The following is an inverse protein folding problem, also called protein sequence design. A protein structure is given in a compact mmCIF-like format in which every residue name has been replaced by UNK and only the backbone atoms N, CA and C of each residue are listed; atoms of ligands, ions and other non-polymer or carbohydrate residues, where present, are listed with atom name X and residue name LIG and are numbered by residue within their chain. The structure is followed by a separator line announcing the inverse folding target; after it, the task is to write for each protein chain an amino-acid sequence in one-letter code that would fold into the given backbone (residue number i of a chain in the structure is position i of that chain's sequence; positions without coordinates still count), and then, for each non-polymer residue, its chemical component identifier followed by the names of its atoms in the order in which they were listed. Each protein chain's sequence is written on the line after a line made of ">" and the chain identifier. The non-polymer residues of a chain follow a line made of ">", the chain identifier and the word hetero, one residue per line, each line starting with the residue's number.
data_IF_440843314184
#
_entry.id   IF_440843314184
#
_cell.length_a   1.000
_cell.length_b   1.000
_cell.length_c   1.000
_cell.angle_alpha   90.00
_cell.angle_beta   90.00
_cell.angle_gamma   90.00
#
_symmetry.space_group_name_H-M   'P 1'
#
loop_
_entity.id
_entity.type
_entity.pdbx_description
1 polymer ?
#
# COMPACT_ATOMS: atom_id res chain seq x y z
N UNK A 1 -24.49 -53.80 -2.06
CA UNK A 1 -24.88 -52.47 -1.38
C UNK A 1 -23.93 -52.28 -0.35
N UNK A 2 -23.35 -52.60 0.21
CA UNK A 2 -21.87 -52.35 1.41
C UNK A 2 -21.30 -51.11 0.77
N UNK A 3 -20.65 -51.78 -0.42
CA UNK A 3 -19.54 -50.58 -0.73
C UNK A 3 -19.89 -49.61 -1.65
N UNK A 4 -21.31 -49.64 -1.89
CA UNK A 4 -21.43 -48.14 -2.33
C UNK A 4 -21.79 -46.94 -1.53
N UNK A 5 -22.17 -47.63 -0.18
CA UNK A 5 -22.51 -46.66 1.20
C UNK A 5 -20.97 -46.40 1.43
N UNK A 6 -19.74 -47.31 1.55
CA UNK A 6 -19.31 -46.76 1.77
C UNK A 6 -18.03 -46.00 1.02
N UNK A 7 -18.32 -45.66 -0.07
CA UNK A 7 -18.07 -45.03 -0.85
C UNK A 7 -18.96 -43.25 -1.22
N UNK A 8 -19.89 -43.33 -0.63
CA UNK A 8 -20.71 -42.45 -0.58
C UNK A 8 -20.33 -41.50 0.47
N UNK A 9 -20.01 -41.72 1.48
CA UNK A 9 -19.29 -41.01 3.05
C UNK A 9 -18.28 -40.10 2.75
N UNK A 10 -17.35 -40.79 2.04
CA UNK A 10 -15.84 -39.85 1.44
C UNK A 10 -16.47 -38.55 0.48
N UNK A 11 -17.48 -39.17 -0.33
CA UNK A 11 -17.82 -38.23 -1.72
C UNK A 11 -18.69 -37.18 -0.63
N UNK A 12 -19.33 -37.79 -0.07
CA UNK A 12 -20.41 -35.98 1.01
C UNK A 12 -19.63 -35.41 1.72
N UNK A 13 -18.08 -35.95 2.11
CA UNK A 13 -17.29 -35.39 2.67
C UNK A 13 -16.48 -34.51 1.84
N UNK A 14 -16.41 -34.48 0.64
CA UNK A 14 -15.55 -34.16 0.29
C UNK A 14 -16.40 -33.25 -0.66
N UNK A 15 -17.79 -33.12 -0.95
CA UNK A 15 -18.74 -31.93 -1.01
C UNK A 15 -18.61 -30.91 -0.38
N UNK A 16 -19.36 -31.29 1.10
CA UNK A 16 -18.67 -30.63 1.87
C UNK A 16 -17.74 -29.85 2.38
N UNK A 17 -16.73 -30.14 2.38
CA UNK A 17 -15.45 -29.43 2.23
C UNK A 17 -15.18 -28.41 0.99
N UNK A 18 -15.75 -28.61 0.14
CA UNK A 18 -15.50 -28.13 -1.22
C UNK A 18 -16.49 -26.61 -1.70
N UNK A 19 -17.90 -26.98 -0.64
CA UNK A 19 -18.60 -25.91 -0.38
C UNK A 19 -18.07 -25.12 0.01
N UNK A 20 -17.44 -25.43 1.92
CA UNK A 20 -16.83 -24.50 2.82
C UNK A 20 -15.48 -23.96 2.18
N UNK A 21 -15.20 -24.47 1.42
CA UNK A 21 -13.95 -24.22 0.79
C UNK A 21 -14.31 -22.71 -0.53
N UNK A 22 -15.13 -22.95 -0.60
CA UNK A 22 -15.95 -21.78 -2.10
C UNK A 22 -16.35 -20.14 -1.09
N UNK A 23 -16.53 -20.69 0.35
CA UNK A 23 -16.96 -19.48 0.93
C UNK A 23 -15.70 -18.85 1.23
N UNK A 24 -15.86 -17.33 1.25
CA UNK A 24 -14.81 -16.16 2.05
C UNK A 24 -15.42 -15.15 2.25
N UNK A 25 -15.03 -14.09 3.47
CA UNK A 25 -15.44 -13.01 3.87
C UNK A 25 -14.09 -11.99 3.85
N UNK A 26 -14.96 -10.99 3.58
CA UNK A 26 -14.20 -9.63 3.48
C UNK A 26 -14.36 -8.75 4.13
N UNK A 27 -13.25 -8.69 5.25
CA UNK A 27 -13.80 -7.36 6.48
C UNK A 27 -14.10 -6.19 5.64
N UNK A 28 -14.45 -5.23 6.33
CA UNK A 28 -14.87 -3.85 5.95
C UNK A 28 -13.04 -3.11 6.43
N UNK A 29 -12.91 -3.32 6.90
CA UNK A 29 -11.12 -3.54 7.33
C UNK A 29 -10.62 -3.94 5.76
N UNK A 30 -10.67 -4.45 5.76
CA UNK A 30 -9.90 -5.00 4.27
C UNK A 30 -10.68 -4.89 2.56
N UNK A 31 -9.48 -5.01 1.56
CA UNK A 31 -9.77 -4.80 0.31
C UNK A 31 -9.26 -6.15 0.22
N UNK A 32 -10.10 -7.10 -1.27
CA UNK A 32 -9.92 -8.50 -1.52
C UNK A 32 -9.31 -7.96 -3.69
N UNK A 33 -8.31 -8.74 -3.91
CA UNK A 33 -8.54 -8.96 -5.40
C UNK A 33 -9.00 -10.56 -5.63
N UNK A 34 -9.85 -10.75 -6.23
CA UNK A 34 -10.59 -12.14 -6.70
C UNK A 34 -9.48 -12.58 -8.10
N UNK A 35 -8.74 -13.56 -7.91
CA UNK A 35 -7.54 -13.52 -9.19
C UNK A 35 -7.90 -15.38 -9.92
N UNK A 36 -7.98 -14.93 -11.07
CA UNK A 36 -8.50 -16.64 -11.65
C UNK A 36 -7.05 -17.05 -12.72
N UNK A 37 -6.55 -17.92 -12.24
CA UNK A 37 -5.40 -18.80 -12.71
C UNK A 37 -4.03 -17.20 -12.83
N UNK A 38 -4.34 -16.24 -11.79
CA UNK A 38 -3.24 -15.50 -11.73
C UNK A 38 -3.65 -14.28 -12.34
N UNK A 39 -4.86 -14.17 -13.14
CA UNK A 39 -5.24 -12.90 -13.99
C UNK A 39 -6.20 -11.99 -12.35
N UNK A 40 -6.76 -10.74 -13.06
CA UNK A 40 -7.33 -10.30 -11.81
C UNK A 40 -8.94 -10.21 -12.39
N UNK A 41 -9.77 -10.48 -12.21
CA UNK A 41 -10.95 -10.84 -12.50
C UNK A 41 -12.07 -10.04 -11.66
N UNK A 42 -11.84 -9.78 -10.74
CA UNK A 42 -12.55 -8.60 -9.61
C UNK A 42 -11.76 -8.43 -8.95
N UNK A 43 -11.22 -6.66 -9.28
CA UNK A 43 -10.54 -5.85 -8.55
C UNK A 43 -10.61 -5.01 -7.39
N UNK A 44 -11.66 -5.01 -6.94
CA UNK A 44 -12.56 -4.54 -5.96
C UNK A 44 -13.33 -5.30 -5.23
N UNK A 45 -13.18 -6.22 -4.45
CA UNK A 45 -14.41 -6.85 -3.95
C UNK A 45 -15.11 -6.58 -2.88
N UNK A 46 -16.30 -5.92 -2.58
CA UNK A 46 -16.62 -5.35 -1.38
C UNK A 46 -16.71 -6.10 -0.08
N UNK A 47 -16.94 -5.94 1.33
CA UNK A 47 -17.00 -6.59 2.10
C UNK A 47 -18.14 -7.14 2.40
N UNK A 48 -18.09 -8.42 2.73
CA UNK A 48 -19.27 -9.04 3.09
C UNK A 48 -18.75 -10.79 2.76
N UNK A 49 -19.48 -11.61 2.51
CA UNK A 49 -19.59 -13.02 2.53
C UNK A 49 -19.72 -13.25 0.65
N UNK A 50 -18.63 -13.55 0.23
CA UNK A 50 -18.70 -14.12 -1.43
C UNK A 50 -18.38 -15.39 -1.46
N UNK A 51 -18.27 -16.01 -2.97
CA UNK A 51 -18.38 -16.86 -2.81
C UNK A 51 -16.86 -17.31 -4.35
N UNK A 52 -16.35 -17.80 -4.26
CA UNK A 52 -15.25 -18.42 -5.14
C UNK A 52 -15.33 -20.14 -5.39
N UNK A 53 -14.72 -20.15 -6.57
CA UNK A 53 -14.12 -21.67 -6.97
C UNK A 53 -13.03 -22.08 -6.18
N UNK A 54 -12.84 -22.61 -5.54
CA UNK A 54 -11.86 -23.20 -5.05
C UNK A 54 -10.56 -23.47 -5.29
N UNK A 55 -10.91 -23.87 -6.61
CA UNK A 55 -9.49 -24.03 -7.02
C UNK A 55 -8.85 -23.26 -8.63
N UNK A 56 -10.06 -22.64 -9.13
CA UNK A 56 -9.70 -21.95 -10.32
C UNK A 56 -9.61 -20.57 -9.85
N UNK A 57 -10.27 -20.18 -8.63
CA UNK A 57 -9.92 -18.56 -8.39
C UNK A 57 -9.09 -18.37 -7.13
N UNK A 58 -8.15 -17.39 -6.96
CA UNK A 58 -7.91 -17.45 -5.35
C UNK A 58 -8.18 -15.69 -5.00
N UNK A 59 -8.20 -15.77 -3.89
CA UNK A 59 -8.74 -14.09 -3.45
C UNK A 59 -7.48 -13.91 -2.17
N UNK A 60 -6.78 -12.39 -2.79
CA UNK A 60 -5.80 -11.72 -1.99
C UNK A 60 -6.44 -10.75 -1.25
N UNK A 61 -6.40 -10.51 0.38
CA UNK A 61 -6.42 -9.73 1.45
C UNK A 61 -5.93 -8.85 1.29
N UNK A 62 -6.24 -7.35 1.37
CA UNK A 62 -5.23 -5.91 1.53
C UNK A 62 -5.77 -5.32 2.66
N UNK A 63 -4.93 -3.97 3.37
CA UNK A 63 -5.14 -3.90 4.43
C UNK A 63 -5.78 -2.46 4.34
N UNK A 64 -6.89 -1.71 4.32
CA UNK A 64 -7.82 -1.05 3.75
C UNK A 64 -7.52 0.31 4.09
N UNK A 65 -6.71 -0.12 5.47
CA UNK A 65 -6.88 1.12 6.81
C UNK A 65 -5.80 2.22 6.44
N UNK A 66 -5.59 3.21 6.73
CA UNK A 66 -4.12 4.26 7.10
C UNK A 66 -3.21 3.41 7.34
N UNK A 67 -2.44 3.04 6.96
CA UNK A 67 -0.78 2.65 7.17
C UNK A 67 0.10 3.85 7.00
N UNK A 68 0.88 3.45 8.28
CA UNK A 68 2.47 4.67 7.96
C UNK A 68 3.50 4.37 7.68
N UNK A 69 3.85 4.56 7.05
CA UNK A 69 4.88 4.58 6.49
C UNK A 69 5.86 5.31 7.03
N UNK A 70 6.93 5.00 7.69
CA UNK A 70 8.29 5.11 8.81
C UNK A 70 9.38 4.83 8.05
N UNK A 71 10.01 6.02 7.39
CA UNK A 71 11.05 6.66 6.63
C UNK A 71 12.66 6.42 7.58
N UNK A 72 13.94 6.02 7.29
CA UNK A 72 14.68 6.37 8.13
C UNK A 72 15.26 7.61 7.52
N UNK A 73 15.70 8.08 8.66
CA UNK A 73 16.17 10.07 8.71
C UNK A 73 17.43 9.97 7.99
N UNK A 74 17.56 11.15 6.60
CA UNK A 74 18.21 10.84 5.59
C UNK A 74 18.79 12.24 5.41
N UNK A 75 20.12 12.33 4.88
CA UNK A 75 20.48 13.51 4.76
C UNK A 75 20.53 14.52 3.45
N UNK A 76 19.89 15.68 3.16
CA UNK A 76 19.81 16.13 1.48
C UNK A 76 20.63 17.10 1.95
N UNK A 77 20.90 17.81 0.45
CA UNK A 77 21.84 18.69 0.50
C UNK A 77 20.90 19.88 -0.10
N UNK A 78 21.24 20.97 0.65
CA UNK A 78 20.60 22.39 0.26
C UNK A 78 21.44 22.99 -1.22
N UNK A 79 20.55 24.17 -1.91
CA UNK A 79 21.64 24.70 -2.37
C UNK A 79 22.24 25.53 -1.64
N UNK A 80 22.70 25.94 -0.75
CA UNK A 80 24.00 26.41 -0.09
C UNK A 80 24.96 25.32 0.19
N UNK A 81 25.06 24.12 -0.24
CA UNK A 81 25.63 22.84 0.19
C UNK A 81 25.63 22.87 1.56
N UNK A 82 24.53 23.41 2.35
CA UNK A 82 24.78 22.93 3.82
C UNK A 82 23.70 21.40 3.91
N UNK A 83 24.23 20.47 4.65
CA UNK A 83 23.29 19.28 4.89
C UNK A 83 22.26 18.88 6.40
N UNK A 84 20.95 18.61 5.32
CA UNK A 84 20.06 18.37 6.55
C UNK A 84 20.10 17.79 6.86
N UNK A 85 19.46 16.47 8.12
CA UNK A 85 19.13 15.21 8.61
C UNK A 85 17.30 15.61 8.34
N UNK A 86 16.56 15.03 7.84
CA UNK A 86 15.60 14.96 7.37
C UNK A 86 14.39 13.41 8.29
N UNK A 87 13.94 13.43 9.04
CA UNK A 87 13.06 12.54 9.20
C UNK A 87 11.88 12.70 8.63
N UNK A 88 11.07 11.50 8.32
CA UNK A 88 10.10 11.69 7.32
C UNK A 88 9.05 10.52 7.64
N UNK A 89 8.62 10.79 7.60
CA UNK A 89 6.72 9.73 7.53
C UNK A 89 5.64 9.90 6.94
N UNK A 90 4.75 8.83 5.95
CA UNK A 90 3.95 8.67 5.21
C UNK A 90 2.94 8.01 5.42
N UNK A 91 1.46 8.78 5.57
CA UNK A 91 0.16 7.79 6.33
C UNK A 91 -0.01 7.29 4.57
N UNK A 92 -0.32 6.68 4.34
CA UNK A 92 -1.06 5.94 2.68
C UNK A 92 -2.24 4.92 3.13
N UNK A 93 -2.87 5.26 2.43
CA UNK A 93 -3.89 4.16 1.73
C UNK A 93 -4.48 3.46 0.49
N UNK A 94 -4.19 2.30 0.57
CA UNK A 94 -4.84 1.66 -1.16
C UNK A 94 -6.12 2.32 -1.60
N UNK A 95 -6.06 3.04 -2.77
CA UNK A 95 -7.27 3.90 -3.43
C UNK A 95 -7.56 3.15 -4.60
N UNK A 96 -6.86 2.44 -5.34
CA UNK A 96 -7.09 1.78 -6.06
C UNK A 96 -6.10 -0.05 -5.76
N UNK A 97 -7.43 -0.95 -5.94
CA UNK A 97 -6.90 -2.53 -5.57
C UNK A 97 -6.08 -2.81 -6.58
N UNK A 98 -6.57 -2.63 -8.08
CA UNK A 98 -6.19 -3.48 -9.20
C UNK A 98 -4.66 -2.66 -9.35
N UNK A 99 -4.49 -1.11 -9.69
CA UNK A 99 -3.28 -0.92 -9.58
C UNK A 99 -2.01 -1.35 -8.56
N UNK A 100 -2.49 -1.15 -7.32
CA UNK A 100 -1.69 -1.62 -6.12
C UNK A 100 -1.20 -2.91 -6.29
N UNK A 101 -2.37 -3.87 -6.88
CA UNK A 101 -1.72 -5.40 -7.05
C UNK A 101 -0.96 -5.70 -8.10
N UNK A 102 -1.56 -5.33 -9.14
CA UNK A 102 -0.50 -5.42 -10.38
C UNK A 102 0.98 -4.89 -10.41
N UNK A 103 0.95 -3.46 -9.50
CA UNK A 103 2.18 -2.86 -9.21
C UNK A 103 3.37 -3.54 -8.59
N UNK A 104 2.61 -4.07 -7.15
CA UNK A 104 3.40 -4.28 -6.31
C UNK A 104 3.33 -5.89 -6.11
N UNK A 105 2.41 -6.93 -6.78
CA UNK A 105 1.75 -8.11 -6.21
C UNK A 105 1.10 -8.37 -4.98
N UNK A 106 0.39 -7.31 -4.45
CA UNK A 106 0.08 -6.98 -3.24
C UNK A 106 1.02 -6.82 -2.46
N UNK A 107 2.45 -6.75 -2.83
CA UNK A 107 3.15 -7.26 -1.15
C UNK A 107 3.64 -5.57 -0.73
N UNK A 108 3.40 -5.42 0.64
CA UNK A 108 3.40 -4.41 1.27
C UNK A 108 4.75 -3.48 1.21
N UNK A 109 5.77 -4.52 1.81
CA UNK A 109 7.27 -3.94 1.77
C UNK A 109 7.82 -3.82 0.35
N UNK A 110 7.09 -4.45 -0.35
CA UNK A 110 7.64 -3.62 -2.20
C UNK A 110 7.02 -2.15 -2.58
N UNK A 111 5.69 -2.23 -1.72
CA UNK A 111 5.19 -0.44 -1.68
C UNK A 111 5.78 0.21 -0.94
N UNK A 112 6.37 0.01 0.36
CA UNK A 112 7.12 0.45 0.97
C UNK A 112 8.64 0.68 0.67
N UNK A 113 9.17 0.40 -0.42
CA UNK A 113 10.31 0.86 -1.09
C UNK A 113 10.00 1.64 -1.98
N UNK A 114 8.95 1.39 -2.52
CA UNK A 114 9.04 2.28 -4.07
C UNK A 114 8.14 4.06 -3.04
N UNK A 115 7.66 3.60 -2.58
CA UNK A 115 7.03 4.82 -1.93
C UNK A 115 8.45 5.98 -1.28
N UNK A 116 9.12 5.42 -1.07
CA UNK A 116 10.92 5.51 -0.06
C UNK A 116 11.59 6.08 -1.21
N UNK A 117 11.48 5.19 -1.91
CA UNK A 117 12.34 6.14 -3.32
C UNK A 117 11.88 7.36 -3.94
N UNK A 118 10.18 7.71 -3.85
CA UNK A 118 9.63 8.64 -4.52
C UNK A 118 9.68 9.49 -3.49
N UNK A 119 9.59 9.63 -2.00
CA UNK A 119 9.90 10.51 -1.04
C UNK A 119 10.77 10.94 -1.25
N UNK A 120 12.16 10.38 -1.26
CA UNK A 120 13.57 10.58 -0.81
C UNK A 120 13.59 11.45 -2.67
N UNK A 121 13.41 11.16 -3.92
CA UNK A 121 13.36 12.27 -4.99
C UNK A 121 12.57 13.19 -4.57
N UNK A 122 11.73 13.53 -4.27
CA UNK A 122 10.68 14.78 -3.89
C UNK A 122 11.50 15.46 -3.18
N UNK A 123 12.18 15.10 -2.14
CA UNK A 123 13.10 15.95 -0.59
C UNK A 123 13.93 16.28 -1.46
N UNK A 124 14.82 15.44 -2.07
CA UNK A 124 16.04 15.78 -2.52
C UNK A 124 16.06 16.94 -3.64
N UNK A 125 14.49 16.87 -4.82
CA UNK A 125 15.01 17.89 -5.70
C UNK A 125 14.52 19.08 -5.02
N UNK A 126 13.08 19.09 -3.80
CA UNK A 126 12.93 20.63 -3.20
C UNK A 126 14.17 21.35 -2.50
N UNK A 127 14.90 20.24 -1.66
CA UNK A 127 15.64 20.82 -0.69
C UNK A 127 16.55 21.57 -1.17
N UNK A 128 17.19 20.91 -3.03
CA UNK A 128 18.57 20.97 -3.36
C UNK A 128 18.25 22.46 -4.09
N UNK A 129 17.21 22.96 -4.00
CA UNK A 129 16.72 24.33 -4.50
C UNK A 129 16.60 25.56 -3.48
N UNK A 130 16.70 25.04 -2.56
CA UNK A 130 16.08 25.77 -1.21
C UNK A 130 16.94 26.35 -0.69
N UNK A 131 17.28 27.18 0.48
CA UNK A 131 18.43 27.84 0.94
C UNK A 131 17.78 26.72 2.55
N UNK A 132 18.35 26.77 3.13
CA UNK A 132 18.45 26.52 5.07
C UNK A 132 17.36 26.98 5.65
N UNK A 133 16.99 28.42 5.54
CA UNK A 133 16.70 29.19 5.93
C UNK A 133 15.26 29.21 5.72
N UNK A 134 15.00 28.73 4.29
CA UNK A 134 13.30 28.60 3.49
C UNK A 134 13.01 27.55 4.36
N UNK A 135 13.51 26.37 4.11
CA UNK A 135 13.16 24.95 4.69
C UNK A 135 12.76 25.11 5.84
N UNK A 136 13.77 25.80 7.15
CA UNK A 136 13.29 25.80 8.65
C UNK A 136 12.29 26.90 9.06
N UNK A 137 12.24 27.90 8.27
CA UNK A 137 11.19 29.29 8.07
C UNK A 137 10.29 28.83 7.97
N UNK A 138 9.26 29.89 8.09
CA UNK A 138 7.92 30.31 8.01
C UNK A 138 7.20 29.26 6.42
N UNK A 139 8.09 28.69 5.29
CA UNK A 139 7.71 28.11 4.27
C UNK A 139 7.73 26.71 4.16
N UNK A 140 8.02 26.55 5.40
CA UNK A 140 7.78 24.75 5.83
C UNK A 140 6.00 24.08 5.23
N UNK A 141 5.23 24.81 5.62
CA UNK A 141 4.29 23.98 5.47
C UNK A 141 3.62 23.88 4.01
N UNK A 142 3.86 25.08 3.55
CA UNK A 142 3.33 25.59 1.93
C UNK A 142 4.39 24.15 1.32
N UNK A 143 5.85 24.37 1.68
CA UNK A 143 6.22 23.11 1.12
C UNK A 143 5.87 21.29 1.35
N UNK A 144 5.48 21.43 2.93
CA UNK A 144 5.36 20.22 3.00
C UNK A 144 3.70 20.07 2.06
N UNK A 145 2.86 20.89 2.44
CA UNK A 145 1.79 20.55 1.04
C UNK A 145 2.08 20.67 0.34
N UNK A 146 2.82 21.28 -0.77
CA UNK A 146 3.38 21.09 -2.34
C UNK A 146 3.93 19.57 -2.05
N UNK A 147 4.95 19.34 -1.31
CA UNK A 147 5.42 17.98 -1.40
C UNK A 147 4.50 16.80 -0.94
N UNK A 148 2.96 16.88 -0.53
CA UNK A 148 2.26 15.91 -0.54
C UNK A 148 1.13 15.78 -1.61
N UNK A 149 0.78 17.24 -2.04
CA UNK A 149 0.37 17.11 -3.40
C UNK A 149 1.14 16.15 -4.71
N UNK A 150 2.02 16.49 -4.70
CA UNK A 150 3.13 15.81 -5.66
C UNK A 150 3.47 14.12 -5.45
N UNK A 151 3.63 13.62 -4.26
CA UNK A 151 3.41 12.55 -3.82
C UNK A 151 2.05 11.66 -3.88
N UNK A 152 1.26 12.52 -3.62
CA UNK A 152 -0.11 12.22 -3.60
C UNK A 152 -0.57 11.55 -5.38
N UNK A 153 -0.34 12.24 -6.15
CA UNK A 153 -0.47 12.45 -7.52
C UNK A 153 0.39 10.99 -7.99
N UNK A 154 2.09 10.93 -7.72
CA UNK A 154 2.68 9.57 -8.43
C UNK A 154 2.01 8.46 -7.72
N UNK A 155 1.84 8.63 -6.33
CA UNK A 155 1.08 7.62 -5.86
C UNK A 155 -0.13 7.02 -5.97
N UNK A 156 -0.76 8.24 -6.66
CA UNK A 156 -2.16 7.37 -7.08
C UNK A 156 -2.21 6.79 -8.53
N UNK A 157 -0.89 7.50 -9.45
CA UNK A 157 -1.25 7.33 -10.83
C UNK A 157 -0.13 6.34 -11.20
N UNK A 158 0.69 6.10 -10.46
CA UNK A 158 2.08 4.85 -10.49
C UNK A 158 1.22 3.42 -9.56
N UNK A 159 0.88 3.95 -8.36
CA UNK A 159 1.03 2.41 -7.56
C UNK A 159 -0.22 2.26 -7.07
N UNK A 160 -1.54 3.27 -7.27
CA UNK A 160 -2.64 3.05 -6.99
C UNK A 160 -3.02 3.06 -5.34
N UNK A 161 -1.82 4.23 -4.77
CA UNK A 161 -2.23 4.26 -2.79
C UNK A 161 -2.15 5.66 -2.90
N UNK A 162 -3.25 6.30 -2.15
CA UNK A 162 -3.51 7.72 -1.57
C UNK A 162 -2.46 7.93 -0.62
N UNK A 163 -1.81 9.03 -0.74
CA UNK A 163 -0.44 9.77 0.26
C UNK A 163 -1.79 10.97 0.98
N UNK A 164 -2.36 10.07 2.33
CA UNK A 164 -2.84 11.11 3.10
C UNK A 164 -2.65 12.19 3.94
N UNK A 165 -1.35 12.11 4.21
CA UNK A 165 -0.34 13.00 5.44
C UNK A 165 0.75 12.80 4.97
N UNK A 166 1.68 14.10 5.16
CA UNK A 166 3.48 14.05 4.84
C UNK A 166 3.28 14.74 6.48
N UNK A 167 4.06 14.66 7.17
CA UNK A 167 4.70 15.08 8.45
C UNK A 167 5.85 14.71 9.09
N UNK A 168 6.50 15.76 9.43
CA UNK A 168 7.94 15.85 10.13
C UNK A 168 9.26 15.84 9.85
N UNK A 169 9.48 17.43 9.76
CA UNK A 169 10.87 17.54 9.87
C UNK A 169 11.81 17.61 11.56
N UNK A 170 12.07 16.53 12.11
CA UNK A 170 12.91 17.03 13.34
C UNK A 170 13.97 17.38 12.65
N UNK A 171 14.86 18.40 13.02
CA UNK A 171 16.08 19.16 12.60
C UNK A 171 16.84 18.75 13.94
N UNK A 172 17.93 17.32 13.82
CA UNK A 172 18.94 17.78 14.64
C UNK A 172 19.55 18.95 14.72
N UNK A 173 19.79 19.93 15.55
CA UNK A 173 20.73 21.04 15.52
C UNK A 173 22.01 20.60 16.01
N UNK A 174 22.51 20.20 15.46
CA UNK A 174 24.00 19.92 16.22
C UNK A 174 24.75 20.97 15.82
N UNK A 175 24.97 21.88 16.64
CA UNK A 175 25.71 23.23 16.41
C UNK A 175 27.30 22.40 15.91
#
# INVERSE_FOLDING_TARGET
>A
MKTLRLLLIPFLIAVIALIFASIFVVKETERAVKLRFGEVVEADVPPGLHFKLPIINSVRKFDARILTLDAAPQSYLTSEKKALTVDSFVKWRVSDVEKYFTTTGGDEERLRRLLIQRVDAGLRNEFGTRTVNEVVSGERDELMDKLTLQLDNIAVEELGVEAVSYTHLTLPTKA
#
